data_IF_883354222487
#
_entry.id   IF_883354222487
#
_cell.length_a   1.000
_cell.length_b   1.000
_cell.length_c   1.000
_cell.angle_alpha   90.00
_cell.angle_beta   90.00
_cell.angle_gamma   90.00
#
_symmetry.space_group_name_H-M   'P 1'
#
loop_
_entity.id
_entity.type
_entity.pdbx_description
1 polymer ?
#
# COMPACT_ATOMS: atom_id res chain seq x y z
N UNK A 1 -7.59 3.94 -3.90
CA UNK A 1 -6.19 3.15 -4.22
C UNK A 1 -7.06 1.52 -4.08
N UNK A 2 -7.59 1.09 -2.61
CA UNK A 2 -8.06 0.06 -2.38
C UNK A 2 -8.60 -0.63 -3.38
N UNK A 3 -10.08 0.53 -4.12
CA UNK A 3 -10.75 -0.11 -4.66
C UNK A 3 -10.40 -0.70 -6.56
N UNK A 4 -9.16 -0.11 -7.15
CA UNK A 4 -8.18 -0.17 -7.91
C UNK A 4 -8.02 -1.79 -8.05
N UNK A 5 -7.74 -2.20 -7.04
CA UNK A 5 -7.03 -3.87 -6.44
C UNK A 5 -7.96 -4.92 -6.03
N UNK A 6 -8.82 -4.04 -5.20
CA UNK A 6 -9.99 -4.79 -4.91
C UNK A 6 -11.35 -4.05 -5.26
N UNK A 7 -11.95 -4.70 -6.44
CA UNK A 7 -13.78 -3.39 -6.85
C UNK A 7 -14.59 -3.51 -6.39
N UNK A 8 -15.14 -2.11 -6.40
CA UNK A 8 -16.12 -2.20 -5.66
C UNK A 8 -17.38 -3.56 -6.43
N UNK A 9 -18.04 -4.17 -5.14
CA UNK A 9 -19.02 -5.15 -5.23
C UNK A 9 -18.04 -6.58 -4.83
N UNK A 10 -16.84 -6.86 -4.81
CA UNK A 10 -15.90 -8.05 -4.55
C UNK A 10 -15.97 -7.93 -2.95
N UNK A 11 -15.82 -9.33 -2.69
CA UNK A 11 -15.65 -9.50 -1.13
C UNK A 11 -14.49 -9.67 -0.79
N UNK A 12 -14.35 -8.67 0.44
CA UNK A 12 -12.82 -8.82 1.04
C UNK A 12 -12.56 -9.55 2.02
N UNK A 13 -13.16 -10.81 2.35
CA UNK A 13 -13.38 -11.31 3.52
C UNK A 13 -12.39 -12.56 3.09
N UNK A 14 -12.50 -13.11 1.74
CA UNK A 14 -11.69 -14.03 1.65
C UNK A 14 -9.28 -13.56 1.37
N UNK A 15 -9.34 -12.46 1.50
CA UNK A 15 -8.30 -11.98 1.53
C UNK A 15 -7.63 -12.05 2.59
N UNK A 16 -6.63 -13.01 2.83
CA UNK A 16 -5.59 -12.95 4.22
C UNK A 16 -4.84 -11.62 4.83
N UNK A 17 -4.83 -11.44 6.06
CA UNK A 17 -4.36 -10.59 6.38
C UNK A 17 -3.06 -10.10 6.00
N UNK A 18 -2.03 -10.99 5.35
CA UNK A 18 -0.46 -10.94 4.32
C UNK A 18 -1.11 -9.92 2.89
N UNK A 19 -2.72 -10.64 2.40
CA UNK A 19 -2.55 -9.99 1.23
C UNK A 19 -2.87 -8.66 1.28
N UNK A 20 -3.74 -8.61 2.53
CA UNK A 20 -4.09 -7.05 2.73
C UNK A 20 -3.13 -6.45 3.07
N UNK A 21 -2.18 -6.55 3.69
CA UNK A 21 -0.78 -5.81 4.20
C UNK A 21 0.27 -5.48 2.94
N UNK A 22 0.42 -6.05 2.15
CA UNK A 22 0.96 -6.60 0.61
C UNK A 22 0.44 -5.60 -0.36
N UNK A 23 -1.32 -5.38 -0.22
CA UNK A 23 -2.18 -4.25 -1.26
C UNK A 23 -1.52 -2.97 -0.48
N UNK A 24 -1.66 -2.64 0.44
CA UNK A 24 -1.40 -1.87 1.66
C UNK A 24 0.40 -0.79 1.44
N UNK A 25 0.94 -2.01 1.26
CA UNK A 25 2.37 -1.74 0.91
C UNK A 25 2.86 -0.92 -0.35
N UNK A 26 1.80 -1.38 -1.37
CA UNK A 26 1.94 -1.00 -2.72
C UNK A 26 0.98 0.44 -2.82
N UNK A 27 -0.03 0.14 -2.19
CA UNK A 27 -0.62 2.00 -2.31
C UNK A 27 0.02 3.06 -1.40
N UNK A 28 0.83 2.72 -0.28
CA UNK A 28 1.04 3.39 -0.04
C UNK A 28 2.74 4.18 -0.24
N UNK A 29 3.23 3.24 -0.86
CA UNK A 29 4.13 3.68 -1.56
C UNK A 29 4.30 4.04 -3.16
N UNK A 30 2.91 4.39 -3.18
CA UNK A 30 2.40 5.19 -4.41
C UNK A 30 2.83 6.33 -4.37
N UNK A 31 3.66 7.58 -4.72
CA UNK A 31 3.70 8.81 -4.73
C UNK A 31 2.54 9.70 -4.91
N UNK A 32 2.63 11.02 -4.38
CA UNK A 32 1.13 11.54 -4.42
C UNK A 32 1.59 12.82 -4.81
N UNK A 33 1.25 13.81 -6.11
CA UNK A 33 1.64 15.48 -6.30
C UNK A 33 1.42 16.01 -4.85
N UNK A 34 -0.40 15.92 -4.08
CA UNK A 34 -0.77 16.71 -2.74
C UNK A 34 0.12 15.93 -1.70
N UNK A 35 0.88 15.24 -1.69
CA UNK A 35 1.78 15.05 -0.54
C UNK A 35 3.26 15.62 -1.01
N UNK A 36 3.83 16.64 -1.78
CA UNK A 36 4.71 17.04 -2.35
C UNK A 36 5.61 15.63 -2.60
N UNK A 37 5.18 15.36 -3.65
CA UNK A 37 5.58 14.27 -4.56
C UNK A 37 6.31 13.13 -3.43
N UNK A 38 5.45 12.70 -2.36
CA UNK A 38 5.92 12.02 -1.40
C UNK A 38 4.94 10.99 -1.31
N UNK A 39 5.35 9.56 -1.27
CA UNK A 39 4.33 8.96 -0.62
C UNK A 39 3.72 8.59 1.13
N UNK A 40 2.49 8.08 1.15
CA UNK A 40 1.99 8.28 2.32
C UNK A 40 2.85 7.50 3.42
N UNK A 41 3.94 5.99 2.96
CA UNK A 41 4.94 5.50 3.54
C UNK A 41 6.03 6.86 3.90
N UNK A 42 6.34 7.52 3.15
CA UNK A 42 7.40 8.36 2.97
C UNK A 42 7.33 9.15 4.08
N UNK A 43 5.79 9.87 4.15
CA UNK A 43 5.46 10.86 5.07
C UNK A 43 5.05 10.22 6.02
N UNK A 44 4.65 9.32 6.56
CA UNK A 44 4.99 8.39 7.90
C UNK A 44 6.13 8.38 8.78
N UNK A 45 6.51 7.81 7.46
CA UNK A 45 8.15 7.50 8.21
C UNK A 45 8.90 8.72 8.35
N UNK A 46 8.81 9.73 8.09
CA UNK A 46 9.40 10.90 8.29
C UNK A 46 8.71 11.56 9.96
N UNK A 47 7.53 11.02 9.81
CA UNK A 47 7.08 11.74 10.90
C UNK A 47 6.88 11.03 12.32
N UNK A 48 6.85 9.66 12.31
CA UNK A 48 6.93 8.62 13.55
C UNK A 48 7.63 7.72 13.03
N UNK A 49 9.00 7.78 12.04
CA UNK A 49 9.84 6.77 12.63
C UNK A 49 9.40 5.47 11.19
N UNK A 50 10.00 4.65 10.68
CA UNK A 50 9.68 3.30 10.14
C UNK A 50 9.15 2.12 11.02
N UNK A 51 10.10 2.00 12.17
CA UNK A 51 9.82 0.85 12.87
C UNK A 51 7.75 0.58 13.50
N UNK A 52 7.19 1.41 13.09
CA UNK A 52 5.79 1.41 13.46
C UNK A 52 5.79 0.63 12.10
N UNK A 53 5.46 0.92 10.67
CA UNK A 53 5.35 0.55 9.83
C UNK A 53 5.83 -0.70 9.86
N UNK A 54 6.71 -0.95 9.84
CA UNK A 54 7.05 -2.47 10.06
C UNK A 54 6.30 -3.53 11.21
N UNK A 55 6.16 -2.99 12.08
CA UNK A 55 5.61 -3.51 12.97
C UNK A 55 3.87 -3.72 12.37
N UNK A 56 3.39 -3.00 11.74
CA UNK A 56 2.32 -3.28 10.87
C UNK A 56 2.45 -4.13 10.02
N UNK A 57 3.58 -5.26 9.45
CA UNK A 57 3.40 -5.17 8.29
C UNK A 57 3.71 -4.80 6.94
N UNK A 58 3.69 -3.47 7.02
CA UNK A 58 3.64 -2.81 6.18
C UNK A 58 5.76 -2.27 5.18
N UNK A 59 5.59 -2.29 4.20
CA UNK A 59 7.22 -1.93 3.51
C UNK A 59 7.15 -1.12 2.35
N UNK A 60 8.39 -0.45 2.21
CA UNK A 60 8.24 0.29 0.89
C UNK A 60 8.65 -0.48 -0.14
N UNK A 61 7.59 -0.06 -1.09
CA UNK A 61 7.80 -0.80 -2.82
C UNK A 61 8.91 0.46 -3.56
N UNK A 62 9.66 -0.22 -4.60
CA UNK A 62 10.32 0.55 -5.48
C UNK A 62 9.01 1.07 -6.58
N UNK A 63 9.18 2.26 -7.06
CA UNK A 63 8.14 2.65 -8.01
C UNK A 63 7.66 1.96 -9.01
N UNK A 64 8.76 1.12 -9.63
CA UNK A 64 8.86 0.34 -10.67
C UNK A 64 8.04 -0.77 -10.26
N UNK A 65 8.02 -1.13 -8.95
CA UNK A 65 7.11 -2.58 -8.54
C UNK A 65 5.88 -2.31 -8.24
N UNK A 66 5.91 -0.94 -8.08
CA UNK A 66 4.06 -0.55 -7.84
C UNK A 66 3.21 -1.20 -8.73
N UNK A 67 2.06 -2.26 -8.29
CA UNK A 67 0.92 -2.50 -8.21
C UNK A 67 0.00 -2.30 -8.23
N UNK A 68 -1.29 -1.25 -8.82
CA UNK A 68 -2.00 -0.59 -8.39
C UNK A 68 -3.47 -1.42 -9.03
N UNK A 69 -3.63 -2.24 -9.17
CA UNK A 69 -4.71 -2.95 -10.35
C UNK A 69 -4.76 -4.91 -9.89
N UNK A 70 -5.83 -5.05 -10.22
CA UNK A 70 -6.39 -6.61 -9.48
C UNK A 70 -5.26 -7.58 -9.62
N UNK A 71 -4.11 -7.58 -11.11
CA UNK A 71 -3.04 -8.23 -10.91
C UNK A 71 -2.04 -8.59 -9.92
N UNK A 72 -2.22 -8.04 -8.72
CA UNK A 72 -1.40 -7.70 -7.40
C UNK A 72 -1.82 -9.09 -6.61
N UNK A 73 -2.81 -9.86 -7.30
CA UNK A 73 -3.53 -11.09 -6.69
C UNK A 73 -3.62 -11.82 -7.54
N UNK A 74 -3.02 -12.05 -8.87
CA UNK A 74 -3.13 -12.76 -9.99
C UNK A 74 -2.32 -13.06 -10.74
#
# INVERSE_FOLDING_TARGET
>A
MIRRIIPKGVDITPYSQEQINTMMSHINSYRRKTLGNKSPYEMFAFQYGEDILKKFGLRKIPPDEIILSPKLFN
#
